data_IF_006962053700
#
_entry.id   IF_006962053700
#
_cell.length_a   1.000
_cell.length_b   1.000
_cell.length_c   1.000
_cell.angle_alpha   90.00
_cell.angle_beta   90.00
_cell.angle_gamma   90.00
#
_symmetry.space_group_name_H-M   'P 1'
#
loop_
_entity.id
_entity.type
_entity.pdbx_description
1 polymer ?
#
# COMPACT_ATOMS: atom_id res chain seq x y z
N UNK A 1 36.65 -3.52 6.12
CA UNK A 1 35.47 -2.43 6.05
C UNK A 1 34.25 -2.43 7.34
N UNK A 2 34.45 -1.31 7.49
CA UNK A 2 32.74 -1.80 8.41
C UNK A 2 32.05 -1.30 8.02
N UNK A 3 30.89 -2.42 8.07
CA UNK A 3 29.51 -2.55 7.08
C UNK A 3 28.62 -1.17 7.31
N UNK A 4 28.91 -0.20 6.26
CA UNK A 4 28.12 1.04 6.40
C UNK A 4 26.50 0.64 6.75
N UNK A 5 25.66 1.03 7.82
CA UNK A 5 24.29 0.92 7.26
C UNK A 5 23.59 1.61 6.01
N UNK A 6 22.89 1.05 5.17
CA UNK A 6 22.13 1.52 4.22
C UNK A 6 21.49 2.85 4.68
N UNK A 7 21.20 4.00 4.60
CA UNK A 7 20.41 5.32 4.86
C UNK A 7 19.14 4.63 4.19
N UNK A 8 18.09 4.70 4.85
CA UNK A 8 16.87 4.70 4.59
C UNK A 8 15.83 6.06 4.93
N UNK A 9 15.72 6.66 3.55
CA UNK A 9 14.73 8.14 4.05
C UNK A 9 13.27 7.78 4.64
N UNK A 10 12.83 8.55 5.50
CA UNK A 10 11.73 8.69 5.42
C UNK A 10 10.58 8.86 4.66
N UNK A 11 10.03 7.74 4.16
CA UNK A 11 9.01 8.53 3.07
C UNK A 11 7.81 9.04 3.18
N UNK A 12 7.52 8.98 4.18
CA UNK A 12 6.40 9.22 5.15
C UNK A 12 6.05 10.63 5.00
N UNK A 13 7.53 11.62 5.27
CA UNK A 13 7.51 13.31 4.87
C UNK A 13 7.04 13.25 3.16
N UNK A 14 7.13 12.49 2.87
CA UNK A 14 6.87 12.68 1.38
C UNK A 14 5.24 12.22 0.48
N UNK A 15 4.96 11.33 0.86
CA UNK A 15 4.25 10.63 0.90
C UNK A 15 2.68 10.49 2.17
N UNK A 16 1.55 10.67 1.79
CA UNK A 16 0.72 10.04 2.74
C UNK A 16 -0.08 8.73 2.41
N UNK A 17 -0.22 8.80 0.80
CA UNK A 17 -0.64 7.23 0.85
C UNK A 17 0.09 6.38 0.11
N UNK A 18 0.13 5.28 0.26
CA UNK A 18 0.96 4.21 -0.26
C UNK A 18 0.67 2.99 -0.93
N UNK A 19 0.10 2.80 -1.97
CA UNK A 19 -0.05 1.92 -3.07
C UNK A 19 1.35 0.53 -3.37
N UNK A 20 1.47 0.07 -2.72
CA UNK A 20 2.38 -1.26 -2.16
C UNK A 20 1.89 -2.50 -3.00
N UNK A 21 2.42 -2.33 -4.62
CA UNK A 21 2.39 -3.80 -5.03
C UNK A 21 3.18 -4.78 -4.65
N UNK A 22 2.89 -6.23 -4.39
CA UNK A 22 3.92 -7.04 -3.74
C UNK A 22 3.42 -8.14 -4.00
N UNK A 23 3.86 -9.23 -4.42
CA UNK A 23 3.03 -10.91 -5.16
C UNK A 23 2.67 -11.56 -3.76
N UNK A 24 2.90 -11.17 -2.67
CA UNK A 24 2.30 -11.84 -1.57
C UNK A 24 2.75 -11.23 0.26
N UNK A 25 2.41 -11.84 1.02
CA UNK A 25 2.09 -10.92 2.23
C UNK A 25 3.25 -10.77 3.00
N UNK A 26 4.51 -11.90 2.67
CA UNK A 26 5.69 -11.69 3.34
C UNK A 26 6.31 -10.64 2.92
N UNK A 27 6.35 -10.13 1.56
CA UNK A 27 6.73 -8.97 0.99
C UNK A 27 6.05 -7.79 1.24
N UNK A 28 4.93 -7.36 1.95
CA UNK A 28 4.48 -6.57 2.42
C UNK A 28 5.18 -6.57 3.30
N UNK A 29 5.34 -7.22 4.67
CA UNK A 29 6.01 -6.95 5.97
C UNK A 29 6.81 -6.58 5.94
N UNK A 30 7.80 -7.51 4.83
CA UNK A 30 9.51 -6.75 4.75
C UNK A 30 9.56 -5.47 4.18
N UNK A 31 8.59 -4.84 3.53
CA UNK A 31 8.18 -3.33 3.36
C UNK A 31 7.83 -2.40 3.71
N UNK A 32 6.92 -3.21 4.99
CA UNK A 32 6.42 -2.28 5.99
C UNK A 32 7.75 -1.78 6.94
N UNK A 33 8.64 -3.16 7.36
CA UNK A 33 9.18 -2.91 8.15
C UNK A 33 10.28 -2.21 7.59
N UNK A 34 10.88 -2.23 6.13
CA UNK A 34 12.24 -1.47 5.90
C UNK A 34 11.64 -0.20 5.69
N UNK A 35 10.81 0.14 5.30
CA UNK A 35 10.01 1.48 5.06
C UNK A 35 9.73 2.23 5.90
N UNK A 36 9.76 1.25 7.33
CA UNK A 36 8.77 2.00 8.37
C UNK A 36 7.43 2.47 8.53
N UNK A 37 6.76 2.04 7.70
CA UNK A 37 5.28 2.37 7.40
C UNK A 37 4.54 1.89 8.85
N UNK A 38 3.31 2.50 9.04
CA UNK A 38 2.35 2.09 9.94
C UNK A 38 1.08 1.20 9.68
N UNK A 39 0.49 0.75 10.22
CA UNK A 39 -0.55 -0.17 9.73
C UNK A 39 -1.38 0.45 9.02
N UNK A 40 -1.94 2.05 9.05
CA UNK A 40 -2.53 2.63 8.23
C UNK A 40 -2.31 3.04 6.94
N UNK A 41 -1.01 2.96 6.72
CA UNK A 41 -0.11 2.78 5.40
C UNK A 41 -0.54 1.76 4.46
N UNK A 42 -0.16 0.39 5.46
CA UNK A 42 -0.78 -0.81 4.48
C UNK A 42 -1.96 -1.19 4.42
N UNK A 43 -2.79 -0.63 5.12
CA UNK A 43 -4.27 -1.77 5.50
C UNK A 43 -4.52 -1.18 3.83
N UNK A 44 -4.74 -0.34 2.63
CA UNK A 44 -4.78 -0.79 1.19
C UNK A 44 -4.62 -1.76 0.97
N UNK A 45 -3.17 -1.77 0.74
CA UNK A 45 -2.42 -2.79 -0.10
C UNK A 45 -2.74 -4.53 0.93
N UNK A 46 -2.82 -4.34 2.23
CA UNK A 46 -3.56 -5.56 3.03
C UNK A 46 -4.42 -5.75 2.39
N UNK A 47 -5.95 -5.19 2.34
CA UNK A 47 -7.43 -5.25 2.45
C UNK A 47 -7.66 -5.68 0.71
N UNK A 48 -6.77 -4.80 -0.23
CA UNK A 48 -6.53 -5.32 -1.59
C UNK A 48 -5.67 -7.02 -1.71
N UNK A 49 -4.97 -7.60 -1.21
CA UNK A 49 -4.14 -8.80 -1.09
C UNK A 49 -5.69 -9.95 -0.52
N UNK A 50 -6.47 -9.68 0.76
CA UNK A 50 -6.89 -10.11 0.91
C UNK A 50 -8.23 -10.24 0.11
N UNK A 51 -8.90 -9.12 -0.24
CA UNK A 51 -10.18 -9.14 -0.91
C UNK A 51 -9.99 -9.81 -2.60
N UNK A 52 -9.16 -9.24 -3.61
CA UNK A 52 -8.98 -9.57 -4.77
C UNK A 52 -7.62 -10.32 -4.59
N UNK A 53 -6.85 -10.70 -3.67
CA UNK A 53 -5.49 -11.64 -4.21
C UNK A 53 -4.44 -10.82 -5.07
N UNK A 54 -3.61 -11.65 -5.66
CA UNK A 54 -2.81 -10.65 -7.38
C UNK A 54 -2.77 -10.94 -7.58
N UNK A 55 -3.93 -9.78 -8.15
CA UNK A 55 -4.23 -9.67 -9.73
C UNK A 55 -2.86 -8.86 -10.53
N UNK A 56 -1.87 -8.96 -10.00
CA UNK A 56 -0.42 -8.23 -10.79
C UNK A 56 -0.82 -7.06 -10.80
N UNK A 57 0.37 -6.53 -11.73
CA UNK A 57 0.28 -4.93 -11.51
C UNK A 57 -1.17 -3.86 -11.72
N UNK A 58 -1.96 -4.51 -12.19
CA UNK A 58 -3.41 -3.76 -11.75
C UNK A 58 -3.62 -3.64 -10.49
N UNK A 59 -3.28 -4.23 -9.19
CA UNK A 59 -3.53 -4.17 -7.94
C UNK A 59 -3.53 -3.01 -7.39
N UNK A 60 -1.87 -2.01 -8.03
CA UNK A 60 -1.75 -1.08 -7.29
C UNK A 60 -3.45 0.37 -7.96
N UNK A 61 -4.09 -0.06 -8.43
CA UNK A 61 -4.91 0.81 -8.89
C UNK A 61 -6.33 0.66 -8.10
N UNK A 62 -6.55 -1.01 -7.55
CA UNK A 62 -7.39 -1.46 -6.26
C UNK A 62 -6.63 -0.88 -4.86
N UNK A 63 -5.72 -0.69 -5.03
CA UNK A 63 -5.13 0.04 -3.85
C UNK A 63 -6.03 1.56 -3.67
N UNK A 64 -5.54 2.18 -4.84
CA UNK A 64 -6.04 3.48 -4.83
C UNK A 64 -7.50 3.56 -4.56
N UNK A 65 -8.18 3.07 -5.34
CA UNK A 65 -9.86 2.67 -5.37
C UNK A 65 -9.98 2.58 -3.59
N UNK A 66 -9.18 1.60 -2.85
CA UNK A 66 -9.46 1.11 -1.86
C UNK A 66 -9.70 2.69 -0.86
N UNK A 67 -8.40 3.35 -1.30
CA UNK A 67 -8.57 4.80 -0.36
C UNK A 67 -9.37 5.48 -0.59
N UNK A 68 -9.90 6.39 -2.11
CA UNK A 68 -10.64 6.46 -2.40
C UNK A 68 -12.05 6.28 -2.36
N UNK A 69 -12.67 5.19 -2.33
CA UNK A 69 -13.71 4.74 -1.65
C UNK A 69 -13.53 4.69 0.27
N UNK A 70 -13.01 4.54 1.26
CA UNK A 70 -12.38 4.98 2.17
C UNK A 70 -12.89 6.71 2.43
N UNK A 71 -12.19 7.28 1.62
CA UNK A 71 -12.44 8.84 1.50
C UNK A 71 -11.13 9.65 2.33
N UNK A 72 -10.22 8.74 2.05
CA UNK A 72 -8.64 9.09 2.86
C UNK A 72 -8.10 9.69 2.05
N UNK A 73 -8.09 10.28 0.41
CA UNK A 73 -7.43 11.17 -0.66
C UNK A 73 -7.95 12.29 -0.41
N UNK A 74 -7.37 13.86 0.13
CA UNK A 74 -7.31 14.74 0.19
C UNK A 74 -6.80 15.54 -1.21
N UNK A 75 -7.13 16.93 -1.46
CA UNK A 75 -6.20 17.47 -2.50
C UNK A 75 -5.12 17.59 -2.14
N UNK A 76 -3.71 17.67 -2.58
CA UNK A 76 -2.84 18.00 -2.72
C UNK A 76 -1.75 16.68 -1.86
N UNK A 77 -2.91 15.94 -1.79
CA UNK A 77 -1.91 14.50 -1.31
C UNK A 77 -1.28 13.89 -2.23
N UNK A 78 -0.15 13.06 -1.50
CA UNK A 78 0.73 12.70 -2.52
C UNK A 78 0.65 10.81 -2.29
N UNK A 79 0.53 10.47 -3.60
CA UNK A 79 0.05 9.18 -3.41
C UNK A 79 1.60 8.50 -4.25
N UNK A 80 1.94 7.65 -3.35
CA UNK A 80 3.01 6.71 -3.99
C UNK A 80 3.13 5.27 -4.84
N UNK A 81 2.78 4.79 -5.65
CA UNK A 81 2.57 3.46 -6.39
C UNK A 81 4.42 3.39 -6.75
N UNK A 82 3.92 2.07 -5.97
CA UNK A 82 5.51 0.87 -5.89
C UNK A 82 5.11 -0.27 -5.89
N UNK A 83 5.88 -0.88 -7.46
CA UNK A 83 5.44 -2.85 -7.48
C UNK A 83 7.06 -2.98 -7.56
N UNK A 84 6.77 -4.37 -6.54
CA UNK A 84 7.91 -5.39 -6.87
C UNK A 84 7.32 -6.39 -7.40
N UNK A 85 8.11 -6.71 -8.68
CA UNK A 85 8.22 -7.83 -9.40
C UNK A 85 9.17 -9.23 -9.31
N UNK A 86 9.20 -10.10 -10.00
CA UNK A 86 9.74 -11.13 -9.86
C UNK A 86 11.27 -10.62 -10.14
N UNK A 87 12.32 -11.10 -9.79
CA UNK A 87 13.75 -10.95 -10.30
C UNK A 87 14.10 -8.95 -8.88
N UNK A 88 13.29 -8.72 -8.42
CA UNK A 88 13.25 -7.35 -7.38
C UNK A 88 13.46 -6.13 -8.73
N UNK A 89 12.61 -6.33 -9.98
CA UNK A 89 11.65 -5.28 -10.78
C UNK A 89 11.24 -4.61 -9.95
N UNK A 90 11.52 -3.15 -10.04
CA UNK A 90 10.98 -2.29 -9.30
C UNK A 90 10.14 -1.25 -9.65
N UNK A 91 8.96 -0.89 -10.15
CA UNK A 91 8.17 0.12 -10.65
C UNK A 91 7.90 1.31 -10.02
N UNK A 92 7.96 2.25 -10.24
CA UNK A 92 7.51 3.42 -9.29
C UNK A 92 7.13 4.36 -9.93
N UNK A 93 5.59 5.53 -9.15
CA UNK A 93 5.01 6.40 -9.91
C UNK A 93 4.69 7.25 -8.82
N UNK A 94 4.81 8.44 -8.90
CA UNK A 94 4.46 9.59 -7.80
C UNK A 94 2.96 10.37 -8.31
N UNK A 95 1.93 10.30 -7.23
CA UNK A 95 1.06 11.31 -7.87
C UNK A 95 0.48 12.53 -7.05
N UNK A 96 -0.04 13.19 -7.22
CA UNK A 96 -0.80 14.19 -6.51
C UNK A 96 -1.98 14.51 -7.01
N UNK A 97 -2.54 14.40 -5.78
CA UNK A 97 -4.26 14.31 -6.07
C UNK A 97 -4.02 15.73 -6.24
N UNK A 98 -5.57 16.22 -7.20
CA UNK A 98 -5.93 17.42 -7.73
C UNK A 98 -7.02 17.79 -7.59
N UNK A 99 -7.97 17.16 -6.57
CA UNK A 99 -9.12 17.08 -6.10
C UNK A 99 -9.22 16.50 -4.56
N UNK A 100 -9.94 17.00 -4.00
CA UNK A 100 -10.41 15.64 -2.89
C UNK A 100 -11.69 14.54 -3.15
N UNK A 101 -11.05 13.46 -2.86
CA UNK A 101 -12.17 12.40 -3.58
C UNK A 101 -13.10 12.49 -2.32
N UNK A 102 -14.60 12.48 -3.20
CA UNK A 102 -15.79 12.26 -2.41
C UNK A 102 -16.58 10.91 -2.49
N UNK A 103 -15.98 9.64 -1.20
CA UNK A 103 -16.67 8.60 -1.87
C UNK A 103 -18.02 8.45 -2.45
N UNK A 104 -19.17 9.92 -2.12
CA UNK A 104 -20.01 9.52 -2.52
C UNK A 104 -20.62 9.51 -4.14
N UNK A 105 -19.81 10.24 -4.46
CA UNK A 105 -19.29 10.62 -5.81
C UNK A 105 -18.84 9.59 -7.07
N UNK A 106 -17.89 8.80 -5.91
CA UNK A 106 -16.99 7.53 -6.91
C UNK A 106 -18.03 6.22 -7.09
N UNK A 107 -17.54 5.17 -8.49
CA UNK A 107 -18.11 4.56 -8.89
C UNK A 107 -16.98 3.55 -9.00
N UNK A 108 -16.20 2.40 -8.01
CA UNK A 108 -15.26 1.48 -7.89
C UNK A 108 -15.39 0.46 -7.37
N UNK A 109 -14.88 -0.84 -7.29
CA UNK A 109 -14.85 -1.97 -7.13
C UNK A 109 -15.01 -1.99 -5.34
N UNK A 110 -14.82 -0.94 -4.76
CA UNK A 110 -15.02 -0.89 -3.12
C UNK A 110 -16.52 -0.30 -2.47
N UNK A 111 -16.92 0.23 -3.32
CA UNK A 111 -18.46 1.07 -2.95
C UNK A 111 -19.22 0.41 -2.15
N UNK A 112 -19.78 -0.70 -2.69
CA UNK A 112 -20.82 -1.83 -2.10
C UNK A 112 -20.39 -2.34 -1.00
N UNK A 113 -18.84 -2.43 -0.48
CA UNK A 113 -18.44 -3.28 1.01
C UNK A 113 -17.63 -2.68 1.41
N UNK A 114 -16.79 -1.07 1.75
CA UNK A 114 -16.13 -0.44 1.91
C UNK A 114 -16.20 -0.29 3.20
N UNK A 115 -17.60 -0.38 4.15
CA UNK A 115 -17.65 -0.30 5.44
C UNK A 115 -17.46 -2.03 6.56
N UNK A 116 -17.45 -2.68 5.36
CA UNK A 116 -16.75 -4.44 5.73
C UNK A 116 -15.33 -4.34 6.54
N UNK A 117 -14.32 -3.04 6.02
CA UNK A 117 -13.24 -3.19 6.03
C UNK A 117 -12.68 -2.34 7.27
N UNK A 118 -11.59 -2.25 7.55
CA UNK A 118 -10.74 -3.28 7.32
C UNK A 118 -10.80 -4.25 8.41
N UNK A 119 -10.47 -5.53 7.37
CA UNK A 119 -10.82 -7.03 8.44
C UNK A 119 -9.57 -7.19 8.90
N UNK A 120 -9.05 -7.98 10.12
CA UNK A 120 -8.01 -8.70 11.04
C UNK A 120 -7.69 -9.43 9.68
N UNK A 121 -5.94 -9.31 8.90
CA UNK A 121 -5.30 -10.33 8.70
C UNK A 121 -3.86 -10.61 9.03
N UNK A 122 -3.49 -11.96 8.96
CA UNK A 122 -2.33 -12.63 9.64
C UNK A 122 -1.48 -11.90 8.86
N UNK A 123 -0.17 -11.26 10.00
CA UNK A 123 1.05 -10.80 9.39
C UNK A 123 2.04 -12.14 9.60
N UNK A 124 2.99 -12.39 9.02
CA UNK A 124 3.75 -13.28 8.49
C UNK A 124 5.06 -12.89 9.75
N UNK A 125 4.64 -14.27 10.72
CA UNK A 125 5.51 -14.19 12.07
C UNK A 125 6.97 -14.75 11.28
N UNK A 126 7.96 -13.60 11.96
CA UNK A 126 9.34 -14.60 11.93
C UNK A 126 9.54 -15.59 12.52
N UNK A 127 9.63 -16.85 11.56
CA UNK A 127 10.25 -18.33 12.68
C UNK A 127 11.46 -17.63 13.61
N UNK A 128 10.75 -17.78 14.79
CA UNK A 128 12.44 -17.74 15.80
C UNK A 128 13.02 -18.43 15.39
N UNK A 129 14.50 -18.12 14.81
CA UNK A 129 16.01 -18.53 14.33
C UNK A 129 16.22 -18.91 15.90
N UNK A 130 16.59 -20.22 16.30
CA UNK A 130 17.08 -20.89 17.26
C UNK A 130 18.54 -20.94 17.33
#
# INVERSE_FOLDING_TARGET
MKKVKPYIPDFKLAFKHFCIHASGRAVLDELESNLALTDWHMEPSRMTLHRFGNTSSSSLWYKLAYNEAEGSIRRCHWVWQIAFESGFKCNSAVWRALRSVNPAEETNPWMDEIDRFPVDVPKVSKVSSD
#
